data_IF_192607869210
#
_entry.id   IF_192607869210
#
_cell.length_a   1.000
_cell.length_b   1.000
_cell.length_c   1.000
_cell.angle_alpha   90.00
_cell.angle_beta   90.00
_cell.angle_gamma   90.00
#
_symmetry.space_group_name_H-M   'P 1'
#
loop_
_entity.id
_entity.type
_entity.pdbx_description
1 polymer ?
#
# COMPACT_ATOMS: atom_id res chain seq x y z
N UNK A 1 -14.96 6.75 -22.30
CA UNK A 1 -14.98 5.65 -21.16
C UNK A 1 -15.67 6.30 -19.55
N UNK A 2 -16.87 6.57 -20.08
CA UNK A 2 -17.55 7.40 -18.98
C UNK A 2 -18.49 7.11 -17.75
N UNK A 3 -17.39 6.81 -16.23
CA UNK A 3 -18.27 6.63 -15.22
C UNK A 3 -19.47 7.35 -15.58
N UNK A 4 -20.84 6.53 -15.43
CA UNK A 4 -21.99 6.98 -15.57
C UNK A 4 -22.86 7.74 -15.29
N UNK A 5 -22.05 8.61 -14.38
CA UNK A 5 -22.56 9.86 -13.74
C UNK A 5 -21.74 11.19 -14.02
N UNK A 6 -22.23 12.40 -14.67
CA UNK A 6 -20.81 13.35 -15.20
C UNK A 6 -20.60 14.39 -13.87
N UNK A 7 -19.60 13.67 -13.31
CA UNK A 7 -18.73 14.55 -12.28
C UNK A 7 -17.87 15.78 -12.64
N UNK A 8 -17.84 16.97 -11.71
CA UNK A 8 -17.18 18.17 -11.92
C UNK A 8 -16.63 18.10 -13.06
N UNK A 9 -15.46 17.21 -12.53
CA UNK A 9 -14.27 16.71 -12.98
C UNK A 9 -14.05 15.66 -13.77
N UNK A 10 -13.54 15.70 -15.14
CA UNK A 10 -13.12 14.70 -15.77
C UNK A 10 -12.61 13.34 -15.27
N UNK A 11 -13.31 12.21 -15.58
CA UNK A 11 -12.20 10.78 -14.86
C UNK A 11 -11.35 10.41 -15.52
N UNK A 12 -10.94 10.72 -16.79
CA UNK A 12 -9.69 10.90 -17.38
C UNK A 12 -8.67 11.98 -17.27
N UNK A 13 -9.22 13.06 -16.80
CA UNK A 13 -8.08 14.24 -16.12
C UNK A 13 -7.38 13.92 -14.81
N UNK A 14 -8.48 13.47 -13.49
CA UNK A 14 -8.45 12.41 -12.48
C UNK A 14 -7.52 11.54 -12.52
N UNK A 15 -7.35 10.71 -13.57
CA UNK A 15 -6.76 9.26 -13.60
C UNK A 15 -5.31 9.80 -13.87
N UNK A 16 -5.28 10.66 -14.99
CA UNK A 16 -3.53 11.55 -15.42
C UNK A 16 -3.45 11.89 -14.45
N UNK A 17 -3.61 12.73 -12.89
CA UNK A 17 -2.90 12.91 -12.10
C UNK A 17 -2.65 12.12 -10.66
N UNK A 18 -3.71 10.78 -10.93
CA UNK A 18 -3.85 10.09 -9.73
C UNK A 18 -2.18 9.95 -9.33
N UNK A 19 -1.35 9.67 -9.53
CA UNK A 19 0.32 9.63 -9.40
C UNK A 19 0.75 10.22 -8.55
N UNK A 20 0.49 11.53 -8.82
CA UNK A 20 1.09 12.90 -8.44
C UNK A 20 0.48 12.91 -7.17
N UNK A 21 -1.48 12.71 -7.02
CA UNK A 21 -1.89 13.10 -5.35
C UNK A 21 -1.58 11.83 -4.34
N UNK A 22 -0.86 10.39 -5.11
CA UNK A 22 -0.53 9.72 -4.40
C UNK A 22 0.97 9.64 -3.66
N UNK A 23 1.83 10.68 -4.56
CA UNK A 23 3.06 11.15 -4.15
C UNK A 23 2.88 12.42 -3.24
N UNK A 24 1.68 12.84 -2.94
CA UNK A 24 1.65 14.08 -2.36
C UNK A 24 2.41 15.47 -3.00
N UNK A 25 2.29 15.32 -4.42
CA UNK A 25 2.91 16.15 -5.18
C UNK A 25 2.36 17.00 -6.11
N UNK A 26 0.80 16.88 -5.40
CA UNK A 26 -0.56 17.96 -5.95
C UNK A 26 -0.26 19.22 -5.22
N UNK A 27 -1.01 20.29 -5.51
CA UNK A 27 -1.29 21.72 -5.00
C UNK A 27 -2.72 21.19 -4.15
N UNK A 28 -2.83 22.13 -3.59
CA UNK A 28 -4.00 21.47 -2.11
C UNK A 28 -5.11 21.70 -2.71
N UNK A 29 -5.36 22.58 -3.46
CA UNK A 29 -6.80 22.96 -4.11
C UNK A 29 -6.92 21.69 -5.29
N UNK A 30 -6.05 20.97 -5.94
CA UNK A 30 -6.41 20.31 -6.57
C UNK A 30 -6.08 18.70 -6.01
N UNK A 31 -5.72 18.22 -5.28
CA UNK A 31 -6.09 17.57 -3.76
C UNK A 31 -7.01 17.33 -3.77
N UNK A 32 -7.79 18.32 -3.11
CA UNK A 32 -9.56 18.43 -2.64
C UNK A 32 -10.27 17.66 -4.01
N UNK A 33 -10.04 18.70 -5.06
CA UNK A 33 -10.86 18.00 -6.56
C UNK A 33 -10.41 16.47 -6.52
N UNK A 34 -9.76 16.04 -7.02
CA UNK A 34 -9.33 14.90 -7.01
C UNK A 34 -9.56 13.30 -6.13
N UNK A 35 -9.14 13.91 -4.59
CA UNK A 35 -10.31 13.20 -3.44
C UNK A 35 -11.75 13.07 -3.30
N UNK A 36 -12.21 14.20 -3.67
CA UNK A 36 -13.54 14.35 -3.67
C UNK A 36 -14.07 12.89 -4.87
N UNK A 37 -13.68 13.16 -6.04
CA UNK A 37 -13.65 12.25 -7.16
C UNK A 37 -13.29 11.24 -7.34
N UNK A 38 -12.14 10.94 -6.09
CA UNK A 38 -11.80 9.28 -6.40
C UNK A 38 -13.19 8.72 -5.16
N UNK A 39 -13.59 9.77 -4.34
CA UNK A 39 -14.78 9.45 -3.24
C UNK A 39 -16.02 9.18 -3.63
N UNK A 40 -16.39 9.63 -4.77
CA UNK A 40 -17.64 9.44 -5.39
C UNK A 40 -17.57 8.70 -6.61
N UNK A 41 -17.08 8.56 -7.61
CA UNK A 41 -16.33 7.49 -8.00
C UNK A 41 -15.82 6.33 -8.35
N UNK A 42 -16.66 5.34 -7.68
CA UNK A 42 -16.55 3.76 -7.64
C UNK A 42 -16.14 3.20 -8.44
N UNK A 43 -17.19 3.44 -9.90
CA UNK A 43 -16.07 2.90 -10.96
C UNK A 43 -14.95 3.13 -11.65
N UNK A 44 -14.40 4.68 -11.45
CA UNK A 44 -13.48 4.89 -11.84
C UNK A 44 -12.05 4.32 -10.93
N UNK A 45 -12.18 3.80 -9.95
CA UNK A 45 -11.15 2.69 -8.90
C UNK A 45 -11.34 1.62 -9.32
N UNK A 46 -12.61 0.88 -9.87
CA UNK A 46 -12.74 -0.60 -10.02
C UNK A 46 -12.06 -0.70 -11.23
N UNK A 47 -12.47 0.27 -12.71
CA UNK A 47 -11.89 0.10 -14.17
C UNK A 47 -10.31 0.22 -14.21
N UNK A 48 -9.83 0.74 -13.07
CA UNK A 48 -8.36 1.35 -13.31
C UNK A 48 -7.32 -0.04 -12.17
N UNK A 49 -7.81 -0.57 -11.83
CA UNK A 49 -7.23 -1.47 -10.90
C UNK A 49 -6.18 -0.42 -9.61
N UNK A 50 -6.67 0.43 -9.61
CA UNK A 50 -5.59 1.84 -8.65
C UNK A 50 -5.73 0.68 -7.22
N UNK A 51 -6.39 -0.41 -6.97
CA UNK A 51 -6.30 -1.09 -5.55
C UNK A 51 -5.31 -2.06 -6.01
N UNK A 52 -4.77 -2.80 -7.34
CA UNK A 52 -3.55 -3.15 -7.26
C UNK A 52 -2.12 -2.86 -7.63
N UNK A 53 -2.15 -1.44 -8.38
CA UNK A 53 -1.40 -0.84 -8.05
C UNK A 53 -1.05 -0.29 -7.01
N UNK A 54 -1.99 0.47 -6.29
CA UNK A 54 -1.37 0.88 -4.89
C UNK A 54 -1.12 -0.03 -4.25
N UNK A 55 -1.06 -1.71 -4.23
CA UNK A 55 -0.78 -2.33 -3.25
C UNK A 55 0.84 -2.70 -4.25
N UNK A 56 0.93 -2.72 -5.27
CA UNK A 56 2.05 -3.20 -5.97
C UNK A 56 3.05 -1.89 -5.53
N UNK A 57 2.56 -0.56 -5.58
CA UNK A 57 3.06 0.84 -5.36
C UNK A 57 3.61 0.84 -3.48
N UNK A 58 2.98 -0.11 -2.60
CA UNK A 58 2.91 0.29 -1.04
C UNK A 58 4.22 -0.64 -0.82
N UNK A 59 3.80 -1.92 -1.47
CA UNK A 59 4.64 -3.21 -2.16
C UNK A 59 6.36 -2.36 -1.88
N UNK A 60 6.20 -1.93 -3.29
CA UNK A 60 7.61 -1.45 -3.95
C UNK A 60 8.09 -0.37 -2.93
N UNK A 61 7.56 0.74 -2.61
CA UNK A 61 8.03 1.84 -1.45
C UNK A 61 8.50 1.56 -0.19
N UNK A 62 7.23 0.63 0.25
CA UNK A 62 6.94 0.53 1.95
C UNK A 62 7.55 -0.82 2.31
N UNK A 63 7.63 -1.92 1.42
CA UNK A 63 8.17 -3.37 1.75
C UNK A 63 9.70 -3.48 1.72
N UNK A 64 10.07 -2.22 1.45
CA UNK A 64 11.79 -2.16 1.71
C UNK A 64 12.80 -3.33 0.97
N UNK A 65 14.11 -3.37 1.00
CA UNK A 65 15.30 -4.67 0.63
C UNK A 65 14.48 -5.73 1.59
N UNK A 66 13.92 -6.76 0.53
CA UNK A 66 13.83 -7.98 1.12
C UNK A 66 15.74 -8.37 1.83
N UNK A 67 14.77 -8.50 3.44
CA UNK A 67 16.17 -9.00 4.83
C UNK A 67 16.87 -10.06 3.63
N UNK A 68 18.29 -9.95 3.78
CA UNK A 68 19.00 -10.76 3.49
C UNK A 68 19.06 -12.25 4.14
N UNK A 69 18.90 -13.40 2.88
CA UNK A 69 18.84 -14.42 3.64
C UNK A 69 19.43 -15.05 4.63
N UNK A 70 20.68 -14.76 4.55
CA UNK A 70 21.74 -14.71 6.00
C UNK A 70 21.21 -14.45 7.38
N UNK A 71 20.76 -13.08 7.16
CA UNK A 71 19.76 -12.16 8.59
C UNK A 71 18.86 -13.64 8.65
N UNK A 72 17.79 -13.90 8.24
CA UNK A 72 16.21 -14.24 8.16
C UNK A 72 16.98 -15.86 8.76
N UNK A 73 17.85 -16.52 8.31
CA UNK A 73 18.23 -17.63 8.90
C UNK A 73 18.86 -17.63 10.38
N UNK A 74 19.75 -16.30 10.36
CA UNK A 74 20.14 -16.11 12.03
C UNK A 74 18.88 -15.62 12.70
N UNK A 75 18.49 -15.05 12.42
CA UNK A 75 17.22 -14.80 13.18
C UNK A 75 16.18 -15.86 13.96
N UNK A 76 15.86 -16.92 12.56
CA UNK A 76 15.31 -18.06 12.91
C UNK A 76 16.29 -18.89 13.53
N UNK A 77 17.57 -19.29 13.72
CA UNK A 77 17.92 -20.08 14.79
C UNK A 77 17.95 -19.39 16.52
N UNK A 78 17.46 -17.89 16.26
CA UNK A 78 17.91 -17.43 17.50
C UNK A 78 17.02 -17.51 18.34
N UNK A 79 16.01 -17.37 17.61
CA UNK A 79 14.74 -17.43 18.54
C UNK A 79 13.87 -18.38 19.15
N UNK A 80 14.51 -19.81 17.64
CA UNK A 80 14.06 -20.83 18.30
C UNK A 80 15.01 -21.20 19.22
N UNK A 81 16.57 -20.62 19.70
CA UNK A 81 17.31 -21.14 20.66
C UNK A 81 16.75 -20.64 22.39
N UNK A 82 16.20 -19.28 22.07
CA UNK A 82 15.20 -18.59 22.89
C UNK A 82 14.02 -19.10 23.53
N UNK A 83 13.57 -19.95 22.63
CA UNK A 83 12.15 -20.85 22.65
C UNK A 83 12.73 -22.05 23.48
N UNK A 84 13.46 -22.63 23.10
CA UNK A 84 14.04 -24.05 23.80
C UNK A 84 14.41 -23.48 25.43
N UNK A 85 15.29 -22.19 25.56
CA UNK A 85 15.69 -21.61 26.71
C UNK A 85 14.73 -21.92 27.48
N UNK A 86 13.41 -21.36 27.00
CA UNK A 86 12.10 -20.88 28.45
C UNK A 86 11.65 -22.06 28.40
N UNK A 87 11.19 -22.87 28.08
CA UNK A 87 10.57 -24.33 28.05
C UNK A 87 11.30 -24.88 28.88
N UNK A 88 13.32 -25.45 28.50
CA UNK A 88 13.66 -25.82 29.72
C UNK A 88 13.98 -25.31 31.22
N UNK A 89 12.75 -23.84 31.20
CA UNK A 89 13.24 -23.45 32.08
C UNK A 89 12.00 -23.78 32.98
N UNK A 90 10.72 -23.82 32.26
CA UNK A 90 9.39 -24.31 32.53
C UNK A 90 9.31 -25.66 32.73
N UNK A 91 9.96 -26.42 32.48
CA UNK A 91 9.60 -28.02 32.83
C UNK A 91 10.76 -28.38 34.13
N UNK A 92 11.37 -27.11 34.53
CA UNK A 92 12.38 -27.83 35.81
C UNK A 92 12.13 -27.15 36.91
N UNK A 93 11.17 -26.85 36.94
CA UNK A 93 10.57 -25.88 38.04
C UNK A 93 9.26 -27.05 38.53
#
# INVERSE_FOLDING_TARGET
>A
MSCGEHHETDCSEVLSEVWLFLDHECDERRKELLQTHLQECHPCLEEYGIEEHLKALLAKKCGGELAPEELKQRLRARIRQVTVEVEVRTTAE
#
